data_IF_211208750376
#
_entry.id   IF_211208750376
#
_cell.length_a   1.000
_cell.length_b   1.000
_cell.length_c   1.000
_cell.angle_alpha   90.00
_cell.angle_beta   90.00
_cell.angle_gamma   90.00
#
_symmetry.space_group_name_H-M   'P 1'
#
loop_
_entity.id
_entity.type
_entity.pdbx_description
1 polymer ?
#
# COMPACT_ATOMS: atom_id res chain seq x y z
N UNK A 1 19.32 0.31 1.99
CA UNK A 1 18.53 -0.67 0.98
C UNK A 1 18.39 -1.65 1.56
N UNK A 2 17.00 -2.63 1.27
CA UNK A 2 16.13 -3.48 2.02
C UNK A 2 16.37 -3.14 3.24
N UNK A 3 15.77 -2.32 4.09
CA UNK A 3 15.62 -2.02 5.55
C UNK A 3 16.01 -3.42 6.40
N UNK A 4 14.68 -4.38 5.67
CA UNK A 4 13.98 -5.62 6.77
C UNK A 4 14.65 -7.25 6.38
N UNK A 5 15.89 -6.69 5.63
CA UNK A 5 16.65 -7.98 5.09
C UNK A 5 17.29 -8.40 6.40
N UNK A 6 17.88 -8.39 7.56
CA UNK A 6 17.73 -8.92 9.02
C UNK A 6 16.64 -9.42 9.27
N UNK A 7 15.43 -9.00 9.16
CA UNK A 7 14.28 -9.61 9.41
C UNK A 7 14.16 -10.64 8.45
N UNK A 8 14.09 -10.82 7.51
CA UNK A 8 14.29 -11.87 6.52
C UNK A 8 14.91 -12.99 6.83
N UNK A 9 16.30 -12.77 7.47
CA UNK A 9 17.54 -13.53 7.74
C UNK A 9 16.87 -14.28 9.01
N UNK A 10 16.17 -13.26 10.22
CA UNK A 10 16.24 -13.79 10.96
C UNK A 10 14.95 -15.08 11.66
N UNK A 11 13.42 -15.02 10.42
CA UNK A 11 12.81 -15.79 10.04
C UNK A 11 13.41 -17.55 9.58
N UNK A 12 13.00 -18.67 10.25
CA UNK A 12 13.48 -19.41 9.61
C UNK A 12 12.26 -19.84 8.72
N UNK A 13 12.62 -20.82 7.90
CA UNK A 13 11.76 -21.05 6.26
C UNK A 13 10.40 -21.65 6.95
N UNK A 14 10.08 -22.26 7.92
CA UNK A 14 8.70 -22.48 8.65
C UNK A 14 8.03 -21.19 8.94
N UNK A 15 8.90 -20.00 9.41
CA UNK A 15 8.15 -18.39 10.02
C UNK A 15 7.80 -17.95 8.51
N UNK A 16 9.04 -17.95 7.40
CA UNK A 16 8.64 -17.29 5.87
C UNK A 16 7.58 -17.53 5.09
N UNK A 17 7.36 -19.17 5.49
CA UNK A 17 6.10 -19.81 4.77
C UNK A 17 4.80 -19.50 5.64
N UNK A 18 4.44 -19.82 6.67
CA UNK A 18 3.51 -19.32 7.53
C UNK A 18 3.19 -17.28 7.56
N UNK A 19 4.58 -16.96 7.33
CA UNK A 19 4.24 -15.29 7.01
C UNK A 19 3.15 -15.24 5.52
N UNK A 20 3.71 -15.83 4.63
CA UNK A 20 3.13 -15.71 3.16
C UNK A 20 1.58 -16.22 3.43
N UNK A 21 1.62 -17.56 3.87
CA UNK A 21 0.14 -18.05 4.60
C UNK A 21 -1.15 -17.07 4.85
N UNK A 22 -0.37 -16.67 5.88
CA UNK A 22 -1.19 -15.96 6.94
C UNK A 22 -1.81 -14.53 6.07
N UNK A 23 -0.61 -14.08 5.40
CA UNK A 23 -0.94 -12.80 4.60
C UNK A 23 -1.77 -13.19 3.40
N UNK A 24 -2.48 -14.08 2.97
CA UNK A 24 -3.10 -14.53 2.46
C UNK A 24 -2.49 -15.13 0.86
N UNK A 25 -1.52 -15.45 1.15
CA UNK A 25 -0.86 -15.92 -0.23
C UNK A 25 -0.42 -17.44 -0.33
N UNK A 26 -0.45 -18.75 -1.65
CA UNK A 26 -0.26 -19.53 -1.43
C UNK A 26 1.50 -19.73 -1.51
N UNK A 27 2.48 -20.53 -0.40
CA UNK A 27 3.63 -20.69 -0.91
C UNK A 27 4.24 -22.11 -0.21
N UNK A 28 5.06 -22.43 -1.04
CA UNK A 28 6.27 -23.78 -0.43
C UNK A 28 7.37 -23.37 -1.07
N UNK A 29 8.58 -22.93 0.43
CA UNK A 29 9.26 -22.63 0.25
C UNK A 29 10.66 -23.76 0.42
N UNK A 30 10.01 -24.96 1.29
CA UNK A 30 10.67 -25.96 1.79
C UNK A 30 10.74 -27.10 1.11
N UNK A 31 10.94 -27.57 -0.18
CA UNK A 31 11.55 -28.36 -0.88
C UNK A 31 12.70 -27.94 -1.53
N UNK A 32 13.28 -28.04 -1.26
CA UNK A 32 14.66 -27.26 -2.28
C UNK A 32 16.11 -27.65 -1.34
N UNK A 33 15.68 -28.67 -0.19
CA UNK A 33 17.28 -29.39 0.22
C UNK A 33 17.21 -30.93 0.30
N UNK A 34 18.44 -31.42 0.07
CA UNK A 34 18.43 -32.67 0.29
C UNK A 34 17.69 -34.09 0.72
N UNK A 35 17.58 -35.12 -0.51
CA UNK A 35 17.50 -36.26 -0.05
C UNK A 35 18.29 -37.21 -1.09
N UNK A 36 19.46 -37.42 -0.99
CA UNK A 36 20.18 -38.47 -1.76
C UNK A 36 19.76 -39.94 -2.01
N UNK A 37 19.97 -40.86 -2.60
CA UNK A 37 19.69 -41.84 -2.94
C UNK A 37 18.57 -43.10 -2.42
N UNK A 38 17.57 -43.30 -4.12
CA UNK A 38 17.96 -44.40 -4.15
C UNK A 38 16.19 -45.09 -3.86
N UNK A 39 14.88 -45.52 -4.28
CA UNK A 39 14.86 -46.59 -4.91
C UNK A 39 13.65 -45.94 -6.07
N UNK A 40 14.03 -47.43 -6.86
CA UNK A 40 13.02 -46.94 -8.33
C UNK A 40 11.70 -47.46 -8.31
N UNK A 41 10.37 -47.14 -8.26
CA UNK A 41 9.15 -47.32 -8.72
C UNK A 41 8.77 -46.40 -10.10
N UNK A 42 9.66 -46.73 -11.14
CA UNK A 42 8.72 -46.89 -12.85
C UNK A 42 6.99 -48.26 -12.42
N UNK A 43 6.17 -46.71 -11.79
CA UNK A 43 4.91 -47.62 -12.70
C UNK A 43 3.88 -46.93 -11.71
N UNK A 44 2.64 -46.12 -12.58
CA UNK A 44 1.20 -45.45 -12.01
C UNK A 44 1.68 -43.84 -11.88
N UNK A 45 2.23 -43.56 -12.70
CA UNK A 45 1.49 -41.87 -12.90
C UNK A 45 1.24 -41.43 -14.47
N UNK A 46 0.58 -41.91 -15.08
CA UNK A 46 0.27 -42.01 -16.64
C UNK A 46 -1.00 -41.22 -16.21
N UNK A 47 -0.79 -39.82 -15.94
CA UNK A 47 -1.97 -39.05 -15.76
C UNK A 47 -2.07 -37.62 -15.37
N UNK A 48 -1.90 -36.46 -16.64
CA UNK A 48 -1.97 -35.32 -16.69
C UNK A 48 -0.31 -34.66 -15.97
N UNK A 49 0.22 -34.67 -16.59
CA UNK A 49 1.60 -33.48 -16.13
C UNK A 49 0.86 -32.37 -17.13
N UNK A 50 0.76 -31.69 -16.19
CA UNK A 50 0.55 -30.14 -15.75
C UNK A 50 1.34 -29.33 -16.21
N UNK A 51 1.37 -29.02 -17.53
CA UNK A 51 2.43 -28.20 -17.73
C UNK A 51 2.49 -27.19 -16.94
N UNK A 52 3.67 -26.71 -15.94
CA UNK A 52 3.39 -25.77 -15.20
C UNK A 52 4.30 -24.19 -15.43
N UNK A 53 3.82 -23.37 -15.49
CA UNK A 53 4.28 -22.11 -15.95
C UNK A 53 4.90 -21.70 -14.68
N UNK A 54 6.03 -21.54 -15.02
CA UNK A 54 6.54 -20.53 -14.12
C UNK A 54 7.10 -18.81 -14.40
N UNK A 55 7.25 -18.15 -13.56
CA UNK A 55 7.48 -16.51 -13.25
C UNK A 55 8.43 -16.44 -12.45
N UNK A 56 9.78 -15.79 -13.19
CA UNK A 56 10.67 -14.45 -12.21
C UNK A 56 10.10 -13.54 -12.60
N UNK A 57 10.15 -12.52 -11.07
CA UNK A 57 9.44 -11.11 -10.60
C UNK A 57 10.83 -10.75 -10.11
N UNK A 58 10.97 -9.42 -10.85
CA UNK A 58 11.77 -8.53 -10.17
C UNK A 58 11.14 -7.42 -9.61
N UNK A 59 11.74 -7.68 -8.15
CA UNK A 59 10.61 -6.18 -7.28
C UNK A 59 11.92 -5.39 -6.93
N UNK A 60 11.51 -3.93 -6.79
CA UNK A 60 12.75 -2.58 -6.50
C UNK A 60 11.27 -1.96 -5.59
N UNK A 61 11.83 -2.10 -4.10
CA UNK A 61 11.02 -0.45 -3.21
C UNK A 61 9.57 -0.48 -4.08
N UNK A 62 8.98 -1.67 -4.06
CA UNK A 62 7.07 -1.63 -3.98
C UNK A 62 7.06 -1.90 -5.53
N UNK A 63 7.41 -1.79 -6.39
CA UNK A 63 7.81 -1.43 -7.53
C UNK A 63 8.19 -2.75 -8.42
N UNK A 64 7.37 -3.52 -9.16
CA UNK A 64 7.10 -4.36 -10.02
C UNK A 64 8.63 -3.98 -11.46
N UNK A 65 9.33 -4.42 -11.35
CA UNK A 65 10.69 -3.95 -12.35
C UNK A 65 10.35 -4.98 -13.96
N UNK A 66 10.60 -6.21 -13.87
CA UNK A 66 10.33 -7.06 -14.87
C UNK A 66 9.56 -8.25 -13.89
N UNK A 67 8.81 -9.21 -15.44
CA UNK A 67 8.27 -10.53 -15.30
C UNK A 67 8.32 -11.23 -16.41
N UNK A 68 9.24 -12.35 -15.92
CA UNK A 68 9.48 -13.17 -17.14
C UNK A 68 8.71 -14.12 -16.78
N UNK A 69 8.48 -14.94 -18.10
CA UNK A 69 7.88 -16.28 -18.13
C UNK A 69 8.99 -17.25 -18.08
N UNK A 70 9.19 -18.16 -17.27
CA UNK A 70 10.24 -19.33 -17.65
C UNK A 70 9.65 -20.59 -18.32
N UNK A 71 9.80 -21.41 -19.64
CA UNK A 71 9.12 -21.91 -19.96
C UNK A 71 9.09 -23.43 -19.67
N UNK A 72 8.21 -24.21 -20.22
CA UNK A 72 7.76 -25.71 -19.59
C UNK A 72 8.68 -26.54 -20.23
N UNK A 73 10.22 -26.87 -19.33
CA UNK A 73 10.96 -28.30 -19.58
C UNK A 73 11.54 -29.00 -18.40
N UNK A 74 12.09 -29.83 -18.45
CA UNK A 74 13.15 -30.44 -17.48
C UNK A 74 14.42 -29.44 -17.37
N UNK A 75 14.50 -28.96 -17.28
CA UNK A 75 15.67 -28.27 -17.00
C UNK A 75 15.65 -27.21 -15.74
N UNK A 76 14.23 -27.20 -15.22
CA UNK A 76 13.68 -26.23 -13.71
C UNK A 76 14.17 -26.99 -12.30
N UNK A 77 15.26 -27.66 -12.04
CA UNK A 77 15.64 -27.93 -10.56
C UNK A 77 15.58 -26.07 -10.02
N UNK A 78 14.53 -26.02 -9.22
CA UNK A 78 14.98 -24.97 -8.54
C UNK A 78 16.46 -24.24 -7.68
N UNK A 79 17.10 -25.36 -8.03
CA UNK A 79 18.72 -25.07 -7.26
C UNK A 79 19.52 -24.65 -8.12
N UNK A 80 19.15 -24.82 -9.57
CA UNK A 80 19.83 -24.57 -10.83
C UNK A 80 19.81 -23.37 -11.42
N UNK A 81 18.78 -22.56 -11.24
CA UNK A 81 18.85 -21.27 -11.88
C UNK A 81 20.02 -20.31 -11.61
N UNK A 82 20.57 -19.73 -12.13
CA UNK A 82 22.19 -19.16 -12.12
C UNK A 82 21.93 -17.67 -11.82
N UNK A 83 21.95 -17.56 -10.64
CA UNK A 83 22.35 -15.75 -9.96
C UNK A 83 22.65 -15.11 -11.17
N UNK A 84 21.86 -13.45 -11.24
CA UNK A 84 22.38 -12.76 -12.36
C UNK A 84 24.12 -12.46 -11.82
N UNK A 85 24.60 -13.18 -13.25
CA UNK A 85 26.06 -12.84 -12.75
C UNK A 85 26.72 -11.41 -13.27
N UNK A 86 26.58 -10.89 -12.04
CA UNK A 86 27.66 -9.52 -11.98
C UNK A 86 28.72 -9.79 -13.36
N UNK A 87 28.58 -9.14 -14.14
CA UNK A 87 29.89 -9.06 -15.08
C UNK A 87 31.25 -8.81 -14.88
N UNK A 88 31.82 -10.35 -14.48
CA UNK A 88 33.46 -10.01 -13.84
C UNK A 88 34.24 -9.30 -14.76
N UNK A 89 35.03 -8.71 -14.42
CA UNK A 89 36.19 -7.98 -15.27
C UNK A 89 36.95 -8.99 -15.90
N UNK A 90 37.52 -9.58 -17.39
CA UNK A 90 39.44 -9.44 -17.55
C UNK A 90 39.58 -9.54 -18.88
N UNK A 91 39.97 -8.55 -19.54
CA UNK A 91 40.29 -8.77 -20.91
C UNK A 91 41.67 -7.64 -21.24
N UNK A 92 43.00 -7.75 -20.90
CA UNK A 92 43.88 -6.75 -21.17
C UNK A 92 44.19 -6.55 -22.71
N UNK A 93 44.19 -4.99 -22.92
CA UNK A 93 45.11 -4.75 -23.78
C UNK A 93 45.43 -3.32 -24.45
N UNK A 94 46.51 -2.61 -23.78
CA UNK A 94 46.82 -1.26 -23.45
C UNK A 94 48.15 -0.78 -24.80
N UNK A 95 48.66 -0.15 -25.06
CA UNK A 95 48.41 0.91 -24.72
C UNK A 95 48.94 2.28 -26.09
N UNK A 96 48.23 2.86 -26.33
CA UNK A 96 48.54 4.48 -27.11
C UNK A 96 47.03 5.42 -27.64
N UNK A 97 47.55 6.65 -27.64
CA UNK A 97 48.81 7.74 -27.23
C UNK A 97 48.25 8.98 -27.09
N UNK A 98 48.81 9.82 -26.78
CA UNK A 98 48.33 11.31 -26.31
C UNK A 98 47.22 12.15 -27.74
N UNK A 99 46.96 12.98 -27.12
CA UNK A 99 46.98 14.70 -27.53
C UNK A 99 45.88 15.38 -27.01
N UNK A 100 46.27 16.58 -26.23
CA UNK A 100 45.46 17.61 -25.82
C UNK A 100 44.53 18.82 -26.68
N UNK A 101 43.76 19.31 -25.49
CA UNK A 101 43.67 20.60 -25.77
C UNK A 101 42.25 21.59 -26.92
N UNK A 102 41.46 21.87 -25.90
CA UNK A 102 41.22 23.18 -26.31
C UNK A 102 39.33 23.67 -25.81
N UNK A 103 39.28 24.79 -25.30
CA UNK A 103 38.51 25.46 -24.31
C UNK A 103 38.13 26.55 -25.47
N UNK A 104 36.85 26.89 -25.68
CA UNK A 104 36.36 28.04 -26.56
C UNK A 104 35.33 28.56 -25.70
N UNK A 105 35.19 29.80 -24.86
CA UNK A 105 34.19 30.54 -24.85
C UNK A 105 33.46 31.31 -25.70
N UNK A 106 32.40 31.80 -25.86
CA UNK A 106 31.92 32.70 -26.01
C UNK A 106 30.85 33.22 -25.72
N UNK A 107 30.89 34.65 -24.80
CA UNK A 107 30.39 36.07 -24.77
C UNK A 107 28.48 35.83 -24.80
N UNK A 108 27.74 37.13 -23.73
CA UNK A 108 27.13 37.56 -23.31
C UNK A 108 26.95 38.77 -24.87
N UNK A 109 25.82 39.16 -24.75
CA UNK A 109 24.84 40.36 -25.00
C UNK A 109 23.74 40.41 -25.15
N UNK A 110 22.99 41.10 -24.69
CA UNK A 110 22.11 42.54 -24.39
C UNK A 110 20.77 42.22 -25.60
N UNK A 111 19.82 43.08 -25.39
CA UNK A 111 19.11 44.08 -24.61
C UNK A 111 18.25 43.57 -24.30
N UNK A 112 17.37 44.70 -23.31
CA UNK A 112 15.80 45.06 -22.60
C UNK A 112 15.29 45.90 -22.99
N UNK A 113 13.92 46.05 -23.43
CA UNK A 113 13.66 47.15 -23.34
C UNK A 113 12.08 47.04 -22.72
N UNK A 114 11.63 48.14 -21.86
CA UNK A 114 10.32 48.08 -21.29
C UNK A 114 9.74 48.70 -21.83
N UNK A 115 7.99 48.62 -21.80
CA UNK A 115 6.89 48.85 -21.46
C UNK A 115 6.21 49.84 -22.64
N UNK A 116 5.17 49.18 -22.50
CA UNK A 116 3.61 50.30 -22.52
C UNK A 116 2.34 49.77 -22.76
N UNK A 117 1.37 49.97 -21.87
CA UNK A 117 -0.34 49.45 -21.37
C UNK A 117 -1.24 49.14 -22.24
N UNK A 118 -1.56 48.17 -22.54
CA UNK A 118 -3.23 48.51 -22.76
C UNK A 118 -4.01 46.94 -22.96
N UNK A 119 -5.53 47.19 -21.93
CA UNK A 119 -6.44 46.12 -21.82
C UNK A 119 -6.43 45.00 -22.65
N UNK A 120 -7.45 44.13 -22.22
CA UNK A 120 -8.81 43.45 -22.31
C UNK A 120 -8.88 42.88 -23.59
N UNK A 121 -8.77 41.50 -23.57
CA UNK A 121 -9.82 40.29 -24.62
C UNK A 121 -9.03 38.80 -24.38
N UNK A 122 -10.03 38.08 -24.57
CA UNK A 122 -9.67 36.84 -24.35
C UNK A 122 -9.20 35.80 -25.56
N UNK A 123 -8.52 34.60 -25.76
CA UNK A 123 -8.55 33.46 -26.48
C UNK A 123 -7.71 32.61 -25.64
N UNK A 124 -8.13 30.94 -25.85
CA UNK A 124 -7.38 30.14 -25.29
C UNK A 124 -6.60 29.56 -26.30
N UNK A 125 -5.74 29.69 -26.35
CA UNK A 125 -4.55 28.68 -27.12
C UNK A 125 -3.78 27.84 -26.27
N UNK A 126 -3.82 26.32 -27.11
CA UNK A 126 -3.35 25.33 -26.55
C UNK A 126 -1.91 25.43 -26.84
N UNK A 127 -1.25 25.65 -25.67
CA UNK A 127 0.26 24.97 -26.02
C UNK A 127 0.86 23.80 -25.30
N UNK A 128 0.95 22.82 -26.49
CA UNK A 128 1.76 21.75 -26.47
C UNK A 128 3.03 21.74 -25.77
N UNK A 129 3.28 21.36 -24.21
CA UNK A 129 4.33 21.11 -23.99
C UNK A 129 4.20 19.33 -24.08
N UNK A 130 5.31 19.14 -24.41
CA UNK A 130 5.35 17.59 -24.74
C UNK A 130 7.16 17.10 -22.89
N UNK A 131 6.14 17.06 -22.61
CA UNK A 131 7.11 16.42 -21.34
C UNK A 131 6.78 15.21 -21.40
N UNK A 132 8.55 14.23 -21.30
CA UNK A 132 8.41 12.77 -21.76
C UNK A 132 8.65 12.37 -19.73
N UNK A 133 7.78 12.03 -19.42
CA UNK A 133 7.84 10.99 -18.34
C UNK A 133 8.25 9.81 -18.76
N UNK A 134 9.26 8.89 -17.86
CA UNK A 134 9.20 7.27 -18.24
C UNK A 134 8.12 6.39 -18.54
N UNK A 135 8.12 5.92 -18.79
CA UNK A 135 6.37 5.29 -19.15
C UNK A 135 5.81 4.82 -17.53
N UNK A 136 4.69 5.54 -17.80
CA UNK A 136 3.67 5.26 -16.42
C UNK A 136 3.59 3.61 -16.00
N UNK A 137 3.57 3.66 -14.78
CA UNK A 137 3.30 2.38 -13.72
C UNK A 137 1.65 2.18 -14.33
N UNK A 138 1.08 2.37 -14.98
CA UNK A 138 -0.49 2.75 -14.93
C UNK A 138 -0.62 1.33 -14.71
N UNK A 139 -1.78 0.99 -13.72
CA UNK A 139 -2.31 -0.19 -13.16
C UNK A 139 -2.62 -1.02 -14.67
N UNK A 140 -1.74 -2.55 -14.81
CA UNK A 140 -1.96 -3.57 -15.51
C UNK A 140 -3.32 -4.43 -14.83
N UNK A 141 -4.77 -3.95 -15.26
CA UNK A 141 -5.64 -4.41 -15.33
C UNK A 141 -5.14 -5.84 -15.97
N UNK A 142 -5.14 -7.22 -15.61
CA UNK A 142 -4.53 -8.35 -16.33
C UNK A 142 -4.01 -9.50 -15.24
N UNK A 143 -3.17 -10.79 -15.55
CA UNK A 143 -2.89 -11.74 -15.11
C UNK A 143 -1.40 -11.00 -14.80
N UNK A 144 -0.47 -10.05 -15.64
CA UNK A 144 0.78 -9.50 -15.25
C UNK A 144 0.44 -8.39 -13.59
N UNK A 145 -1.08 -8.07 -13.88
CA UNK A 145 -1.11 -7.02 -12.68
C UNK A 145 -1.11 -7.85 -11.35
N UNK A 146 -2.07 -8.62 -11.32
CA UNK A 146 -2.44 -9.57 -10.32
C UNK A 146 -0.96 -10.49 -9.55
N UNK A 147 -0.31 -10.92 -10.73
CA UNK A 147 1.39 -11.47 -10.48
C UNK A 147 2.06 -10.56 -9.82
N UNK A 148 2.07 -9.31 -10.14
CA UNK A 148 3.04 -8.06 -9.95
C UNK A 148 2.38 -7.96 -8.00
N UNK A 149 1.25 -8.04 -8.20
CA UNK A 149 0.43 -7.53 -6.78
C UNK A 149 1.39 -8.61 -5.58
N UNK A 150 1.08 -10.08 -6.25
CA UNK A 150 1.37 -11.14 -5.53
C UNK A 150 3.23 -11.01 -5.11
N UNK A 151 3.82 -10.78 -5.76
CA UNK A 151 5.49 -10.48 -5.81
C UNK A 151 5.73 -9.33 -4.80
N UNK A 152 4.89 -8.16 -4.68
CA UNK A 152 5.00 -7.44 -3.85
C UNK A 152 4.82 -7.51 -2.23
N UNK A 153 3.95 -8.18 -2.33
CA UNK A 153 3.08 -8.51 -0.84
C UNK A 153 4.09 -9.72 -0.36
N UNK A 154 4.66 -10.27 -1.25
CA UNK A 154 5.33 -11.56 -0.42
C UNK A 154 6.60 -10.82 -0.01
N UNK A 155 7.05 -10.39 -1.08
CA UNK A 155 8.05 -9.64 -0.52
C UNK A 155 7.73 -8.81 0.74
N UNK A 156 6.64 -7.83 0.74
CA UNK A 156 6.91 -6.97 1.88
C UNK A 156 6.38 -7.58 3.17
N UNK A 157 5.55 -8.56 3.56
CA UNK A 157 5.44 -9.29 4.61
C UNK A 157 6.35 -10.13 4.85
N UNK A 158 7.38 -10.77 4.10
CA UNK A 158 8.64 -11.21 4.56
C UNK A 158 10.02 -10.18 5.12
N UNK A 159 9.44 -9.20 5.44
CA UNK A 159 10.15 -8.00 5.49
C UNK A 159 11.44 -7.53 4.82
N UNK A 160 11.08 -7.86 3.31
CA UNK A 160 12.02 -7.26 2.15
C UNK A 160 11.51 -5.88 1.34
N UNK A 161 12.20 -5.27 1.03
CA UNK A 161 11.95 -4.05 -0.18
C UNK A 161 12.05 -4.28 -0.69
N UNK A 162 12.78 -5.01 -1.63
CA UNK A 162 13.17 -5.73 -2.88
C UNK A 162 13.70 -6.90 -3.04
N UNK A 163 13.95 -7.88 -3.84
CA UNK A 163 14.38 -8.94 -4.10
C UNK A 163 13.54 -9.79 -5.81
N UNK A 164 14.08 -11.41 -5.97
CA UNK A 164 13.03 -11.86 -6.67
C UNK A 164 12.49 -12.64 -6.25
N UNK A 165 11.01 -12.77 -7.02
CA UNK A 165 10.53 -14.05 -6.73
C UNK A 165 10.38 -14.91 -7.76
N UNK A 166 10.26 -16.27 -7.31
CA UNK A 166 9.62 -17.55 -8.42
C UNK A 166 8.40 -18.05 -8.05
N UNK A 167 7.51 -17.69 -8.64
CA UNK A 167 5.97 -17.86 -8.77
C UNK A 167 5.50 -19.01 -9.83
N UNK A 168 4.93 -20.22 -9.37
CA UNK A 168 4.22 -20.81 -9.54
C UNK A 168 2.73 -20.59 -10.48
N UNK A 169 1.86 -20.37 -11.66
CA UNK A 169 0.82 -20.17 -12.33
C UNK A 169 -0.10 -21.49 -11.29
N UNK A 170 -1.10 -20.86 -11.14
CA UNK A 170 -1.73 -22.45 -10.72
C UNK A 170 -3.30 -22.06 -11.09
N UNK A 171 -3.93 -21.17 -12.24
CA UNK A 171 -4.77 -21.66 -13.31
C UNK A 171 -5.16 -20.23 -12.44
N UNK A 172 -6.68 -19.96 -13.05
CA UNK A 172 -7.08 -18.70 -12.74
C UNK A 172 -6.74 -17.61 -12.03
N UNK A 173 -5.64 -17.02 -12.63
CA UNK A 173 -4.51 -16.00 -12.11
C UNK A 173 -4.30 -16.16 -10.49
N UNK A 174 -4.34 -17.49 -9.63
CA UNK A 174 -3.55 -18.08 -8.12
C UNK A 174 -2.63 -18.26 -8.77
N UNK A 175 -1.77 -17.90 -7.81
CA UNK A 175 -0.21 -18.01 -8.29
C UNK A 175 0.88 -18.07 -6.34
N UNK A 176 1.82 -19.62 -6.45
CA UNK A 176 1.88 -19.93 -5.70
C UNK A 176 4.08 -19.41 -5.52
N UNK A 177 3.84 -19.03 -4.27
CA UNK A 177 5.46 -18.56 -3.95
C UNK A 177 5.75 -19.58 -3.83
N UNK A 178 7.22 -19.69 -4.71
CA UNK A 178 7.91 -21.15 -4.46
C UNK A 178 9.73 -20.64 -4.09
N UNK A 179 10.20 -19.86 -4.31
CA UNK A 179 10.93 -19.26 -4.27
C UNK A 179 11.45 -17.71 -3.79
N UNK A 180 12.04 -16.88 -2.96
CA UNK A 180 12.42 -15.81 -2.39
C UNK A 180 13.83 -15.32 -2.66
N UNK A 181 14.56 -14.61 -2.74
CA UNK A 181 15.85 -14.48 -3.36
C UNK A 181 15.94 -12.67 -3.10
N UNK A 182 16.18 -12.61 -1.31
CA UNK A 182 16.65 -11.26 -1.24
C UNK A 182 17.33 -10.09 -2.11
N UNK A 183 17.15 -9.26 -2.74
CA UNK A 183 17.97 -8.03 -2.84
C UNK A 183 19.26 -8.17 -1.92
N UNK A 184 20.41 -8.62 -2.26
CA UNK A 184 21.62 -7.85 -1.03
C UNK A 184 22.66 -7.13 -2.29
N UNK A 185 23.61 -6.13 -1.36
CA UNK A 185 24.47 -5.63 -2.61
C UNK A 185 25.39 -6.45 -2.74
N UNK A 186 26.04 -5.94 -3.81
CA UNK A 186 27.18 -7.11 -4.34
C UNK A 186 28.15 -6.73 -3.76
N UNK A 187 29.61 -7.58 -3.87
CA UNK A 187 30.87 -7.16 -2.60
C UNK A 187 31.29 -5.60 -3.83
N UNK A 188 31.00 -5.44 -4.89
CA UNK A 188 31.21 -4.32 -5.27
C UNK A 188 30.32 -2.68 -5.15
N UNK A 189 29.77 -3.30 -4.51
CA UNK A 189 28.72 -2.23 -3.73
C UNK A 189 27.59 -1.77 -4.82
N UNK A 190 27.94 -1.99 -6.34
CA UNK A 190 27.38 -1.66 -7.29
C UNK A 190 25.88 -2.61 -7.64
N UNK A 191 24.40 -1.60 -8.05
CA UNK A 191 23.18 -3.10 -7.80
C UNK A 191 23.46 -3.20 -9.33
N UNK A 192 23.06 -4.52 -10.11
CA UNK A 192 22.68 -4.32 -11.30
C UNK A 192 21.83 -4.46 -11.95
N UNK A 193 21.54 -4.39 -13.09
CA UNK A 193 20.22 -3.79 -13.99
C UNK A 193 19.41 -4.69 -13.96
N UNK A 194 18.21 -4.50 -13.52
CA UNK A 194 17.36 -3.46 -13.83
C UNK A 194 17.56 -2.23 -12.63
N UNK A 195 18.24 -3.16 -11.53
CA UNK A 195 17.80 -2.38 -9.81
C UNK A 195 18.68 -1.25 -10.04
N UNK A 196 19.65 -1.04 -10.76
CA UNK A 196 20.43 0.47 -10.37
C UNK A 196 20.22 1.76 -11.06
N UNK A 197 18.97 1.17 -12.37
CA UNK A 197 18.10 2.18 -12.92
C UNK A 197 17.28 2.86 -11.68
N UNK A 198 16.33 1.48 -11.29
CA UNK A 198 15.23 1.92 -10.43
C UNK A 198 15.86 2.51 -9.10
N UNK A 199 17.02 2.34 -8.70
CA UNK A 199 17.61 2.97 -7.28
C UNK A 199 17.63 4.49 -7.45
N UNK A 200 18.25 4.66 -9.09
CA UNK A 200 18.88 6.10 -9.32
C UNK A 200 17.47 6.82 -9.66
N UNK A 201 16.40 6.44 -10.17
CA UNK A 201 15.23 6.86 -9.99
C UNK A 201 14.57 7.55 -8.83
N UNK A 202 14.54 6.49 -7.93
CA UNK A 202 13.98 6.07 -6.64
C UNK A 202 14.57 7.79 -5.84
N UNK A 203 16.09 7.58 -5.90
CA UNK A 203 16.80 8.44 -4.75
C UNK A 203 16.54 9.82 -5.50
N UNK A 204 16.45 10.21 -6.87
CA UNK A 204 15.71 11.16 -7.94
C UNK A 204 14.71 11.95 -7.10
N UNK A 205 13.01 11.10 -7.13
CA UNK A 205 12.01 10.91 -6.63
C UNK A 205 12.32 11.81 -4.88
N UNK A 206 12.94 10.95 -4.61
CA UNK A 206 13.11 11.46 -2.85
C UNK A 206 14.06 12.62 -2.80
N UNK A 207 14.99 13.34 -3.59
CA UNK A 207 15.52 14.08 -3.49
C UNK A 207 14.75 15.75 -3.73
N UNK A 208 13.70 15.41 -4.65
CA UNK A 208 12.69 16.28 -4.79
C UNK A 208 12.01 16.69 -3.65
N UNK A 209 11.51 15.82 -2.64
CA UNK A 209 10.53 16.22 -1.15
C UNK A 209 11.22 17.28 -0.52
N UNK A 210 10.43 18.73 -0.34
CA UNK A 210 10.97 18.97 0.65
C UNK A 210 10.33 18.71 1.71
N UNK A 211 11.41 18.66 3.14
CA UNK A 211 10.98 18.23 4.87
C UNK A 211 9.56 18.90 4.89
N UNK A 212 9.34 17.80 5.76
CA UNK A 212 7.39 18.19 5.87
C UNK A 212 6.76 17.97 4.92
N UNK A 213 7.40 17.96 3.91
CA UNK A 213 5.91 17.75 2.52
C UNK A 213 4.84 18.89 2.46
N UNK A 214 5.25 20.02 2.51
CA UNK A 214 4.39 21.22 2.31
C UNK A 214 3.48 21.06 0.83
N UNK A 215 4.13 20.46 -0.15
CA UNK A 215 3.31 19.75 -1.37
C UNK A 215 1.77 18.82 -1.07
N UNK A 216 1.95 17.72 0.39
CA UNK A 216 1.37 16.86 0.78
C UNK A 216 -0.03 17.29 0.42
N UNK A 217 -0.75 16.35 -0.53
CA UNK A 217 -2.26 16.76 -0.44
C UNK A 217 -3.11 15.45 0.27
N UNK A 218 -3.82 14.88 0.72
CA UNK A 218 -4.61 13.83 1.38
C UNK A 218 -6.22 14.28 1.11
N UNK A 219 -6.43 12.62 -0.18
CA UNK A 219 -8.08 12.13 -0.03
C UNK A 219 -8.29 10.75 1.22
N UNK A 220 -9.68 10.45 0.56
CA UNK A 220 -10.07 9.56 1.55
C UNK A 220 -11.49 9.07 0.54
N UNK A 221 -11.50 7.90 0.86
CA UNK A 221 -12.59 7.26 0.44
C UNK A 221 -13.47 6.11 1.86
N UNK A 222 -13.56 6.64 2.59
CA UNK A 222 -13.99 5.72 3.62
C UNK A 222 -15.35 5.08 3.32
N UNK A 223 -15.83 3.79 3.66
CA UNK A 223 -17.10 3.18 3.80
C UNK A 223 -18.28 2.75 4.54
N UNK A 224 -19.05 2.42 3.77
CA UNK A 224 -20.20 2.21 4.81
C UNK A 224 -21.62 1.23 4.35
N UNK A 225 -22.41 0.49 4.99
CA UNK A 225 -23.76 -0.28 4.71
C UNK A 225 -24.59 0.65 4.99
N UNK A 226 -26.03 0.23 4.10
CA UNK A 226 -27.18 0.34 4.74
C UNK A 226 -27.48 -1.24 4.99
N UNK A 227 -28.07 -0.80 6.00
CA UNK A 227 -29.19 -1.80 7.41
C UNK A 227 -30.21 -1.50 7.23
N UNK A 228 -31.17 -2.78 6.30
CA UNK A 228 -32.51 -2.86 7.30
C UNK A 228 -32.49 -3.53 8.64
N UNK A 229 -32.72 -2.93 9.88
CA UNK A 229 -32.63 -3.38 11.13
C UNK A 229 -34.10 -4.51 10.98
N UNK A 230 -35.41 -4.00 11.15
CA UNK A 230 -35.90 -5.10 10.70
C UNK A 230 -35.96 -6.14 10.37
N UNK A 231 -35.10 -6.94 9.40
CA UNK A 231 -35.00 -7.73 8.42
C UNK A 231 -33.13 -8.37 8.43
N UNK A 232 -32.12 -7.60 9.28
CA UNK A 232 -30.85 -8.04 9.14
C UNK A 232 -30.11 -7.61 7.60
N UNK A 233 -30.94 -7.22 6.55
CA UNK A 233 -30.44 -7.23 5.64
C UNK A 233 -29.52 -6.06 4.89
N UNK A 234 -28.46 -6.50 4.65
CA UNK A 234 -27.58 -5.31 3.74
C UNK A 234 -28.73 -4.72 2.25
N UNK A 235 -29.41 -3.16 2.47
CA UNK A 235 -29.56 -2.65 1.18
C UNK A 235 -28.79 -2.14 0.00
N UNK A 236 -28.51 -2.15 -1.15
CA UNK A 236 -27.78 -2.01 -1.87
C UNK A 236 -27.30 -0.54 -2.18
N UNK A 237 -26.36 -0.19 -2.02
CA UNK A 237 -26.10 1.75 -1.24
C UNK A 237 -26.94 2.37 -3.13
N UNK A 238 -26.21 1.06 -4.21
CA UNK A 238 -26.73 1.93 -5.67
C UNK A 238 -28.31 2.27 -5.98
N UNK A 239 -28.81 1.76 -4.86
CA UNK A 239 -30.78 2.27 -4.92
C UNK A 239 -30.34 3.75 -4.89
N UNK A 240 -29.58 4.29 -4.20
CA UNK A 240 -29.78 5.60 -3.40
C UNK A 240 -28.83 6.58 -3.88
N UNK A 241 -27.54 5.87 -3.98
CA UNK A 241 -26.33 6.80 -4.56
C UNK A 241 -25.99 6.22 -5.68
N UNK A 242 -25.49 7.26 -6.37
CA UNK A 242 -24.24 6.90 -8.11
C UNK A 242 -23.35 6.15 -7.73
N UNK A 243 -23.01 5.86 -9.02
CA UNK A 243 -21.46 4.91 -8.73
C UNK A 243 -20.14 5.44 -8.59
N UNK A 244 -20.40 6.75 -9.03
CA UNK A 244 -19.11 7.73 -8.81
C UNK A 244 -19.67 8.90 -7.47
N UNK A 245 -19.03 10.15 -7.81
CA UNK A 245 -19.22 11.45 -7.45
C UNK A 245 -19.06 11.43 -5.62
N UNK A 246 -19.36 12.67 -5.06
CA UNK A 246 -18.63 12.78 -3.45
C UNK A 246 -19.18 11.49 -2.76
N UNK A 247 -20.21 11.69 -3.04
CA UNK A 247 -21.01 10.16 -2.71
C UNK A 247 -21.75 9.30 -2.95
N UNK A 248 -20.81 7.93 -3.23
CA UNK A 248 -21.15 7.10 -4.34
C UNK A 248 -21.01 5.91 -3.73
N UNK A 249 -20.90 4.91 -5.01
CA UNK A 249 -20.86 2.52 -4.58
C UNK A 249 -19.86 2.50 -4.74
N UNK A 250 -19.17 1.65 -4.13
CA UNK A 250 -17.97 0.66 -3.97
C UNK A 250 -18.30 -0.59 -4.40
N UNK A 251 -17.70 -1.45 -4.85
CA UNK A 251 -18.31 -3.05 -5.56
C UNK A 251 -17.79 -3.81 -4.29
N UNK A 252 -18.68 -4.73 -3.59
CA UNK A 252 -19.29 -5.22 -2.47
C UNK A 252 -18.58 -6.82 -2.82
N UNK A 253 -18.28 -7.59 -1.68
CA UNK A 253 -17.43 -9.15 -2.01
C UNK A 253 -17.98 -9.70 -3.25
N UNK A 254 -16.99 -10.36 -3.40
CA UNK A 254 -17.21 -11.69 -4.29
C UNK A 254 -18.78 -12.08 -4.08
N UNK A 255 -19.57 -12.27 -5.08
CA UNK A 255 -20.65 -12.93 -5.24
C UNK A 255 -22.09 -12.07 -5.60
N UNK A 256 -21.76 -10.50 -5.02
CA UNK A 256 -22.49 -9.42 -5.47
C UNK A 256 -23.28 -9.15 -6.60
N UNK A 257 -22.40 -9.81 -7.82
CA UNK A 257 -23.19 -9.46 -9.30
C UNK A 257 -23.82 -8.11 -8.98
N UNK A 258 -22.61 -6.84 -9.51
CA UNK A 258 -22.95 -5.64 -9.94
C UNK A 258 -23.79 -4.61 -8.97
N UNK A 259 -24.03 -5.08 -8.26
CA UNK A 259 -25.61 -4.40 -7.25
C UNK A 259 -24.57 -3.43 -6.49
N UNK A 260 -23.23 -3.09 -6.57
CA UNK A 260 -22.91 -2.15 -5.96
C UNK A 260 -23.38 -1.79 -4.46
N UNK A 261 -23.23 -2.64 -3.50
CA UNK A 261 -23.96 -2.62 -1.98
C UNK A 261 -23.26 -1.96 -1.07
N UNK A 262 -22.12 -1.23 -0.84
CA UNK A 262 -21.37 -0.64 -0.34
C UNK A 262 -21.46 0.96 -0.80
N UNK A 263 -21.45 2.17 0.38
CA UNK A 263 -21.49 2.85 -0.16
C UNK A 263 -19.98 3.74 0.20
N UNK A 264 -19.66 4.73 -0.20
CA UNK A 264 -18.49 5.15 -0.31
C UNK A 264 -18.46 7.11 -0.19
N UNK A 265 -17.78 7.73 0.37
CA UNK A 265 -17.73 8.79 0.79
C UNK A 265 -16.02 9.65 -0.20
N UNK A 266 -16.48 10.43 -0.95
CA UNK A 266 -15.00 10.49 -1.82
C UNK A 266 -14.87 12.56 -1.49
N UNK A 267 -14.56 12.91 -0.80
CA UNK A 267 -14.25 14.23 -0.32
C UNK A 267 -13.17 14.81 -1.51
N UNK A 268 -13.47 16.33 -1.66
CA UNK A 268 -12.52 16.75 -2.49
C UNK A 268 -11.00 16.72 -1.50
N UNK A 269 -10.20 16.53 -2.48
CA UNK A 269 -9.03 16.07 -1.53
C UNK A 269 -8.48 17.77 -1.18
N UNK A 270 -7.46 17.81 -0.12
CA UNK A 270 -7.00 19.15 0.72
C UNK A 270 -5.91 19.04 1.35
N UNK A 271 -5.07 19.83 1.34
CA UNK A 271 -3.76 19.74 2.20
C UNK A 271 -3.87 19.56 3.73
N UNK A 272 -4.72 20.60 4.24
CA UNK A 272 -4.79 20.93 5.51
C UNK A 272 -5.96 19.75 5.89
N UNK A 273 -5.68 19.05 7.05
CA UNK A 273 -6.66 17.92 7.90
C UNK A 273 -8.05 18.47 7.96
N UNK A 274 -7.77 19.15 8.57
CA UNK A 274 -8.77 19.98 9.20
C UNK A 274 -9.99 19.87 7.89
N UNK A 275 -9.86 20.74 6.84
CA UNK A 275 -10.73 21.14 5.66
C UNK A 275 -10.67 19.89 5.12
N UNK A 276 -9.96 18.48 4.74
CA UNK A 276 -10.45 17.32 4.37
C UNK A 276 -11.34 16.97 5.39
N UNK A 277 -11.25 17.07 6.19
CA UNK A 277 -12.74 16.51 7.80
C UNK A 277 -13.89 17.47 7.59
N UNK A 278 -13.61 18.53 6.97
CA UNK A 278 -14.82 19.51 6.43
C UNK A 278 -15.47 18.64 5.43
N UNK A 279 -14.58 18.58 4.35
CA UNK A 279 -15.85 18.17 3.10
C UNK A 279 -15.62 16.38 3.22
N UNK A 280 -15.43 15.87 4.17
CA UNK A 280 -15.99 14.66 4.45
C UNK A 280 -17.35 14.80 5.32
N UNK A 281 -17.62 15.83 6.18
CA UNK A 281 -18.74 15.89 6.95
C UNK A 281 -19.42 16.86 5.53
N UNK A 282 -19.26 17.49 4.38
CA UNK A 282 -20.14 17.77 2.97
C UNK A 282 -20.94 15.97 2.38
N UNK A 283 -20.04 15.52 2.75
CA UNK A 283 -20.04 14.37 1.81
C UNK A 283 -20.85 13.43 2.28
N UNK A 284 -21.05 13.51 3.69
CA UNK A 284 -21.88 12.77 4.56
C UNK A 284 -23.39 13.36 4.75
N UNK A 285 -23.67 14.70 4.71
CA UNK A 285 -24.61 15.25 4.59
C UNK A 285 -25.37 15.07 2.76
N UNK A 286 -24.60 15.03 2.09
CA UNK A 286 -25.19 14.48 0.55
C UNK A 286 -25.22 13.10 0.77
N UNK A 287 -24.77 12.29 1.28
CA UNK A 287 -25.41 11.20 1.35
C UNK A 287 -26.86 10.80 1.97
N UNK A 288 -26.52 11.71 3.47
CA UNK A 288 -27.84 11.49 3.31
C UNK A 288 -29.50 12.27 3.06
N UNK A 289 -28.73 13.31 2.26
CA UNK A 289 -30.08 13.86 1.67
C UNK A 289 -30.55 12.64 0.55
N UNK A 290 -29.31 12.16 0.10
CA UNK A 290 -29.95 10.87 -1.31
C UNK A 290 -30.41 9.61 -0.87
N UNK A 291 -29.97 9.21 0.29
CA UNK A 291 -30.51 7.85 1.16
C UNK A 291 -31.58 8.54 2.18
N UNK A 292 -33.07 8.96 1.43
CA UNK A 292 -34.04 9.58 1.74
C UNK A 292 -34.92 8.68 2.92
N UNK A 293 -34.73 7.16 2.81
CA UNK A 293 -35.41 5.99 3.71
C UNK A 293 -34.45 6.21 5.16
N UNK A 294 -35.34 6.67 6.13
CA UNK A 294 -34.85 6.81 7.68
C UNK A 294 -34.92 5.75 8.38
N UNK A 295 -35.41 4.56 7.89
CA UNK A 295 -35.47 3.27 8.75
C UNK A 295 -33.66 2.51 7.96
N UNK A 296 -32.89 2.92 7.12
CA UNK A 296 -31.80 2.72 7.09
C UNK A 296 -31.11 3.15 8.04
N UNK A 297 -30.27 2.34 8.63
CA UNK A 297 -28.73 2.32 9.16
C UNK A 297 -27.93 2.34 8.71
N UNK A 298 -26.51 3.17 8.75
CA UNK A 298 -25.25 3.03 8.23
C UNK A 298 -24.76 2.58 9.14
N UNK A 299 -24.17 1.68 9.13
CA UNK A 299 -22.79 0.65 9.55
C UNK A 299 -21.63 1.22 9.00
N UNK A 300 -20.27 1.34 9.60
CA UNK A 300 -19.08 1.59 9.59
C UNK A 300 -18.13 0.21 10.50
N UNK A 301 -16.76 0.62 9.99
CA UNK A 301 -16.41 -0.54 10.73
C UNK A 301 -15.10 -1.34 9.99
N UNK A 302 -14.56 -2.26 10.69
CA UNK A 302 -13.58 -3.29 9.83
C UNK A 302 -14.48 -4.14 9.14
N UNK A 303 -15.38 -4.62 9.92
CA UNK A 303 -16.12 -5.54 9.50
C UNK A 303 -17.42 -5.75 10.19
N UNK A 304 -18.61 -4.80 10.30
CA UNK A 304 -19.81 -4.72 10.87
C UNK A 304 -21.22 -5.44 10.95
N UNK A 305 -20.74 -6.00 9.54
CA UNK A 305 -21.63 -7.61 9.53
C UNK A 305 -20.54 -8.47 9.08
N UNK A 306 -20.98 -10.37 9.46
CA UNK A 306 -19.90 -11.41 8.43
C UNK A 306 -19.96 -10.86 7.44
N UNK A 307 -18.85 -10.83 6.75
CA UNK A 307 -18.50 -11.19 5.49
C UNK A 307 -18.47 -10.19 4.47
N UNK A 308 -18.93 -8.67 5.77
CA UNK A 308 -18.62 -7.36 4.81
C UNK A 308 -17.74 -6.55 5.65
N UNK A 309 -16.28 -7.03 4.51
CA UNK A 309 -15.15 -5.85 5.34
C UNK A 309 -15.54 -4.68 4.43
N UNK A 310 -15.07 -3.53 5.43
CA UNK A 310 -15.00 -1.82 4.98
C UNK A 310 -13.67 -1.08 5.43
N UNK A 311 -13.84 -0.40 4.48
CA UNK A 311 -12.62 0.44 3.81
C UNK A 311 -12.80 1.66 4.54
N UNK A 312 -11.36 2.26 5.24
CA UNK A 312 -11.16 3.73 5.20
C UNK A 312 -10.07 3.95 4.74
N UNK A 313 -9.95 4.01 2.81
CA UNK A 313 -9.16 4.10 2.83
C UNK A 313 -8.20 5.66 2.51
N UNK A 314 -6.99 6.14 2.90
CA UNK A 314 -6.56 7.24 2.89
C UNK A 314 -5.72 7.42 1.81
N UNK A 315 -5.57 8.53 0.69
CA UNK A 315 -4.90 8.94 -0.44
C UNK A 315 -3.53 10.13 -0.30
N UNK A 316 -2.78 9.96 -0.50
CA UNK A 316 -1.84 10.71 -0.75
C UNK A 316 -0.67 10.94 -2.09
N UNK A 317 -0.34 12.61 -1.88
CA UNK A 317 0.45 12.66 -3.41
C UNK A 317 0.95 13.80 -2.55
N UNK A 318 1.89 14.27 -3.38
CA UNK A 318 2.84 15.19 -3.18
C UNK A 318 3.77 14.22 -2.14
N UNK A 319 3.74 12.86 -2.27
CA UNK A 319 4.62 12.60 -1.35
C UNK A 319 5.56 10.81 -2.48
N UNK A 320 6.47 10.80 -2.11
CA UNK A 320 6.90 9.55 -3.04
C UNK A 320 6.71 8.04 -2.28
N UNK A 321 5.74 7.22 -2.56
CA UNK A 321 5.56 5.84 -1.67
C UNK A 321 6.92 5.28 -2.25
N UNK A 322 7.25 4.67 -0.65
CA UNK A 322 8.30 3.75 -0.71
C UNK A 322 8.39 2.51 0.42
N UNK A 323 8.88 1.96 1.03
CA UNK A 323 9.30 0.63 1.83
C UNK A 323 8.52 1.35 3.55
N UNK A 324 10.24 1.80 3.81
CA UNK A 324 9.85 2.60 4.90
C UNK A 324 8.67 3.82 4.93
N UNK A 325 8.22 4.09 4.04
CA UNK A 325 6.66 5.13 4.44
C UNK A 325 5.64 4.11 4.74
N UNK A 326 5.70 3.19 4.21
CA UNK A 326 4.11 1.82 4.22
C UNK A 326 4.19 1.39 5.64
N UNK A 327 5.61 1.23 5.56
CA UNK A 327 6.01 0.24 6.95
C UNK A 327 5.78 1.59 8.43
N UNK A 328 6.16 2.65 8.07
CA UNK A 328 5.70 3.83 8.73
C UNK A 328 4.47 3.70 8.96
N UNK A 329 3.25 3.69 7.64
CA UNK A 329 1.95 3.84 7.77
C UNK A 329 1.26 2.68 8.63
N UNK A 330 2.14 1.06 8.28
CA UNK A 330 1.39 0.06 8.93
C UNK A 330 1.55 -0.07 10.27
N UNK A 331 2.90 0.25 10.78
CA UNK A 331 2.93 0.43 12.34
C UNK A 331 2.56 1.54 13.21
N UNK A 332 2.46 2.69 12.60
CA UNK A 332 1.98 3.83 13.46
C UNK A 332 0.31 4.38 13.06
N UNK A 333 -0.19 3.56 11.87
CA UNK A 333 -1.79 4.09 11.91
C UNK A 333 -2.31 2.86 11.72
N UNK A 334 -2.17 1.67 11.09
CA UNK A 334 -2.65 0.61 11.30
C UNK A 334 -2.93 -0.26 12.29
N UNK A 335 -1.77 -0.70 12.87
CA UNK A 335 -1.59 -1.01 14.11
C UNK A 335 -2.72 -0.51 15.80
N UNK A 336 -2.81 0.92 15.50
CA UNK A 336 -3.34 1.52 16.54
C UNK A 336 -4.68 1.36 16.22
N UNK A 337 -5.08 1.66 14.83
CA UNK A 337 -6.54 1.22 14.55
C UNK A 337 -7.06 0.14 14.65
N UNK A 338 -5.85 -0.78 14.56
CA UNK A 338 -6.38 -2.33 14.90
C UNK A 338 -6.53 -3.00 16.16
N UNK A 339 -5.96 -1.85 17.34
CA UNK A 339 -6.26 -2.30 18.60
C UNK A 339 -8.00 -1.51 19.28
N UNK A 340 -8.40 -0.41 18.37
CA UNK A 340 -9.76 0.45 18.49
C UNK A 340 -10.46 -0.88 18.13
N UNK A 341 -10.63 -1.41 17.08
CA UNK A 341 -11.41 -2.04 15.85
C UNK A 341 -12.34 -3.24 16.76
N UNK A 342 -13.42 -3.28 16.52
CA UNK A 342 -14.31 -4.66 17.10
C UNK A 342 -13.86 -6.09 16.75
N UNK A 343 -13.96 -6.96 17.62
CA UNK A 343 -13.21 -8.34 17.81
C UNK A 343 -13.48 -8.78 16.23
N UNK A 344 -14.80 -8.36 15.65
CA UNK A 344 -15.07 -9.39 14.37
C UNK A 344 -14.44 -9.02 13.05
N UNK A 345 -13.95 -7.70 13.69
CA UNK A 345 -12.94 -7.28 11.95
C UNK A 345 -11.28 -8.11 11.61
N UNK A 346 -11.46 -8.66 12.88
CA UNK A 346 -10.11 -9.56 12.79
C UNK A 346 -10.65 -10.85 11.30
N UNK A 347 -11.33 -10.93 10.98
CA UNK A 347 -11.67 -11.94 10.16
C UNK A 347 -12.11 -11.33 8.35
N UNK A 348 -11.85 -9.61 8.73
CA UNK A 348 -11.36 -9.30 7.30
C UNK A 348 -9.96 -9.78 6.67
N UNK A 349 -9.11 -10.09 7.90
CA UNK A 349 -7.86 -10.09 7.30
C UNK A 349 -7.72 -11.89 7.03
N UNK A 350 -7.05 -12.19 5.95
CA UNK A 350 -5.68 -11.45 4.84
C UNK A 350 -6.48 -10.68 3.35
N UNK A 351 -7.68 -10.74 3.59
CA UNK A 351 -8.46 -10.53 1.94
C UNK A 351 -8.42 -8.81 2.25
N UNK A 352 -8.99 -8.82 2.85
CA UNK A 352 -9.30 -7.34 3.39
C UNK A 352 -8.21 -6.75 4.79
N UNK A 353 -7.37 -5.57 4.63
CA UNK A 353 -6.69 -4.96 5.94
C UNK A 353 -5.37 -5.44 6.15
N UNK A 354 -4.60 -6.25 5.20
CA UNK A 354 -3.38 -6.69 5.28
C UNK A 354 -2.57 -5.84 5.59
N UNK A 355 -1.76 -6.20 6.14
CA UNK A 355 -0.20 -5.24 6.08
C UNK A 355 0.28 -4.69 4.72
N UNK A 356 0.80 -3.60 4.39
CA UNK A 356 1.24 -3.11 3.05
C UNK A 356 0.28 -3.12 1.72
N UNK A 357 -1.29 -3.10 2.05
CA UNK A 357 -2.31 -2.96 1.05
C UNK A 357 -2.02 -1.60 0.60
N UNK A 358 -1.63 -1.12 -0.53
CA UNK A 358 -1.30 0.21 -0.91
C UNK A 358 -1.76 -0.06 -2.71
N UNK A 359 -2.32 0.79 -3.19
CA UNK A 359 -2.95 1.37 -5.00
C UNK A 359 -2.18 2.22 -5.41
N UNK A 360 -0.93 2.66 -6.23
CA UNK A 360 -0.87 3.32 -7.07
C UNK A 360 -1.65 4.39 -8.10
N UNK A 361 -1.81 5.76 -7.83
CA UNK A 361 -2.84 6.41 -8.69
C UNK A 361 -2.58 6.63 -10.00
N UNK A 362 -2.96 6.89 -11.31
CA UNK A 362 -2.65 7.60 -12.06
C UNK A 362 -2.32 8.79 -12.09
N UNK A 363 -2.59 9.76 -11.40
CA UNK A 363 -2.59 10.99 -11.63
C UNK A 363 -1.82 11.18 -10.32
N UNK A 364 -0.76 9.91 -10.16
CA UNK A 364 0.13 10.51 -8.83
C UNK A 364 -0.66 10.11 -7.81
N UNK A 365 1.01 10.25 -6.62
CA UNK A 365 0.43 9.61 -5.43
C UNK A 365 0.03 7.89 -5.10
N UNK A 366 -0.56 7.70 -3.94
CA UNK A 366 -0.86 6.41 -3.96
C UNK A 366 -2.17 6.60 -2.46
N UNK A 367 -3.25 5.16 -2.47
CA UNK A 367 -3.91 4.81 -1.72
C UNK A 367 -3.72 3.78 -0.86
N UNK A 368 -3.60 4.13 0.45
CA UNK A 368 -3.12 2.97 1.52
C UNK A 368 -4.87 2.53 2.15
N UNK A 369 -4.65 1.35 2.37
CA UNK A 369 -5.52 0.34 1.99
C UNK A 369 -6.20 -0.71 3.28
N UNK A 370 -4.99 -0.45 4.09
CA UNK A 370 -5.07 -1.34 5.34
C UNK A 370 -5.77 -1.04 6.39
N UNK A 371 -6.93 0.52 6.45
CA UNK A 371 -7.68 0.86 7.20
C UNK A 371 -9.01 -0.20 7.12
N UNK A 372 -9.64 -0.27 8.92
CA UNK A 372 -10.97 -0.07 8.66
C UNK A 372 -11.70 0.95 8.01
N UNK A 373 -12.90 1.09 8.55
CA UNK A 373 -13.42 2.25 8.27
C UNK A 373 -13.85 3.33 9.21
N UNK A 374 -13.02 4.43 9.38
CA UNK A 374 -12.79 4.86 10.17
C UNK A 374 -14.18 5.89 10.56
N UNK A 375 -15.26 6.09 9.63
CA UNK A 375 -16.80 6.60 9.75
C UNK A 375 -17.05 6.23 11.23
N UNK A 376 -16.45 5.05 11.66
CA UNK A 376 -17.26 4.61 13.20
C UNK A 376 -17.64 5.71 14.05
N UNK A 377 -16.83 7.09 14.31
CA UNK A 377 -17.62 8.66 14.41
C UNK A 377 -16.67 9.36 13.87
N UNK A 378 -16.74 10.91 14.12
CA UNK A 378 -16.12 11.92 13.97
C UNK A 378 -14.77 12.08 14.63
N UNK A 379 -14.68 11.64 15.68
CA UNK A 379 -13.66 11.69 16.48
C UNK A 379 -12.40 10.75 15.85
N UNK A 380 -12.88 8.96 16.33
CA UNK A 380 -12.34 8.44 15.27
C UNK A 380 -11.94 9.13 13.53
N UNK A 381 -12.23 9.23 12.80
CA UNK A 381 -11.69 9.52 12.01
C UNK A 381 -10.93 10.95 11.90
N UNK A 382 -11.31 11.81 12.62
CA UNK A 382 -10.21 13.07 13.18
C UNK A 382 -8.74 12.63 13.24
N UNK A 383 -8.98 11.90 14.41
CA UNK A 383 -7.52 11.03 15.08
C UNK A 383 -6.49 10.46 13.65
N UNK A 384 -7.53 9.80 12.98
CA UNK A 384 -7.15 8.74 11.87
C UNK A 384 -6.52 9.86 10.67
N UNK A 385 -7.21 10.75 10.33
CA UNK A 385 -6.98 11.72 9.43
C UNK A 385 -5.09 12.50 9.80
N UNK A 386 -5.49 13.18 10.95
CA UNK A 386 -4.56 14.01 11.66
C UNK A 386 -3.26 12.99 11.69
N UNK A 387 -3.41 11.80 12.11
CA UNK A 387 -2.07 11.06 12.43
C UNK A 387 -1.40 10.53 11.24
N UNK A 388 -2.46 10.24 10.30
CA UNK A 388 -2.07 9.55 8.45
C UNK A 388 -0.90 11.25 8.55
N UNK A 389 -1.55 12.42 8.39
CA UNK A 389 -0.97 13.62 8.10
C UNK A 389 0.51 13.47 8.44
N UNK A 390 0.60 13.71 9.73
CA UNK A 390 1.88 14.01 10.79
C UNK A 390 2.56 12.68 10.29
N UNK A 391 2.37 11.23 10.20
CA UNK A 391 3.10 10.20 9.93
C UNK A 391 3.42 10.36 8.63
N UNK A 392 3.11 10.87 7.63
CA UNK A 392 3.40 10.92 6.34
C UNK A 392 3.96 12.12 6.08
N UNK A 393 4.02 13.61 6.85
CA UNK A 393 5.21 14.57 6.79
C UNK A 393 6.55 14.31 7.43
N UNK A 394 6.42 13.08 8.86
CA UNK A 394 7.69 12.80 9.37
C UNK A 394 7.88 11.38 9.31
N UNK A 395 7.81 10.71 8.25
CA UNK A 395 7.93 9.50 8.24
C UNK A 395 9.26 8.95 8.53
N UNK A 396 10.41 9.13 8.34
CA UNK A 396 11.68 9.34 7.96
C UNK A 396 12.12 9.32 10.23
N UNK A 397 11.37 10.06 10.61
CA UNK A 397 11.86 10.13 12.21
C UNK A 397 11.09 8.53 13.11
N UNK A 398 10.62 8.13 12.11
CA UNK A 398 9.83 6.77 12.64
C UNK A 398 9.83 5.65 12.62
N UNK A 399 11.08 5.11 13.42
CA UNK A 399 12.04 4.26 12.73
C UNK A 399 11.53 2.43 13.94
N UNK A 400 10.61 3.10 14.84
CA UNK A 400 10.58 1.43 15.23
C UNK A 400 9.20 0.65 14.36
N UNK A 401 9.58 -0.71 14.19
CA UNK A 401 9.00 -1.64 13.39
C UNK A 401 8.36 -3.01 14.36
N UNK A 402 7.42 -2.97 15.11
CA UNK A 402 7.17 -4.14 16.03
C UNK A 402 6.18 -5.54 15.30
N UNK A 403 5.79 -4.59 13.99
CA UNK A 403 5.41 -5.44 12.97
C UNK A 403 6.64 -6.38 12.06
N UNK A 404 7.68 -6.28 12.53
CA UNK A 404 8.67 -6.72 11.44
C UNK A 404 8.91 -7.97 12.64
N UNK A 405 8.55 -8.16 14.00
CA UNK A 405 8.42 -9.32 14.60
C UNK A 405 7.40 -10.07 14.48
N UNK A 406 7.56 -11.89 14.55
CA UNK A 406 6.64 -12.46 13.88
C UNK A 406 5.90 -12.59 14.82
N UNK A 407 6.02 -12.79 16.25
CA UNK A 407 4.74 -12.93 17.07
C UNK A 407 3.76 -11.87 16.66
N UNK A 408 4.19 -10.54 16.73
CA UNK A 408 3.12 -9.21 16.62
C UNK A 408 2.68 -9.38 15.52
N UNK A 409 3.51 -9.54 14.14
CA UNK A 409 3.03 -10.03 12.65
C UNK A 409 1.46 -10.92 13.06
N UNK A 410 1.85 -12.13 13.82
CA UNK A 410 0.73 -13.10 13.52
C UNK A 410 -0.83 -12.48 14.66
N UNK A 411 -0.04 -11.97 15.48
CA UNK A 411 -1.17 -11.09 16.29
C UNK A 411 -1.90 -10.33 15.55
N UNK A 412 -1.49 -9.61 14.75
CA UNK A 412 -2.23 -8.35 13.66
C UNK A 412 -3.05 -9.29 12.53
N UNK A 413 -2.40 -10.34 12.24
CA UNK A 413 -3.47 -11.06 11.13
C UNK A 413 -5.03 -11.84 12.09
N UNK A 414 -4.27 -12.12 13.16
CA UNK A 414 -5.30 -12.98 14.47
C UNK A 414 -6.32 -12.51 15.06
N UNK A 415 -5.30 -10.76 15.07
CA UNK A 415 -6.81 -9.96 15.90
C UNK A 415 -6.75 -9.93 17.32
N UNK A 416 -5.32 -10.84 17.85
CA UNK A 416 -4.96 -10.81 18.77
C UNK A 416 -4.26 -9.54 19.84
N UNK A 417 -4.99 -8.55 20.33
CA UNK A 417 -4.93 -7.25 20.78
C UNK A 417 -3.79 -7.13 21.90
N UNK A 418 -3.77 -8.22 22.98
CA UNK A 418 -2.82 -7.91 24.05
C UNK A 418 -1.28 -7.65 23.43
N UNK A 419 -0.41 -8.72 22.79
CA UNK A 419 0.76 -8.49 22.13
C UNK A 419 1.25 -7.02 21.79
N UNK A 420 0.20 -6.45 20.79
CA UNK A 420 0.26 -5.67 20.05
C UNK A 420 -0.40 -4.33 20.83
N UNK A 421 -1.05 -4.22 21.88
CA UNK A 421 -1.04 -3.38 22.63
C UNK A 421 0.35 -3.20 23.92
N UNK A 422 0.86 -4.18 24.33
CA UNK A 422 1.95 -3.68 24.68
C UNK A 422 3.17 -3.26 24.00
N UNK A 423 3.13 -3.55 22.50
CA UNK A 423 4.05 -2.93 21.64
C UNK A 423 3.76 -1.31 21.46
N UNK A 424 2.50 -0.53 21.74
CA UNK A 424 1.71 0.45 21.45
C UNK A 424 2.76 1.91 21.94
N UNK A 425 2.85 1.26 23.37
CA UNK A 425 3.77 2.90 24.01
C UNK A 425 4.54 3.37 23.56
N UNK A 426 5.90 2.41 23.00
CA UNK A 426 7.07 3.14 22.25
C UNK A 426 6.71 3.94 21.21
N UNK A 427 5.45 3.30 20.17
CA UNK A 427 5.29 4.06 19.05
C UNK A 427 4.44 5.58 19.60
N UNK A 428 3.53 5.54 20.55
CA UNK A 428 3.04 6.71 20.90
C UNK A 428 3.81 7.71 21.31
N UNK A 429 5.25 7.32 22.10
CA UNK A 429 6.29 8.05 22.58
C UNK A 429 6.83 8.73 21.17
N UNK A 430 7.30 7.92 20.27
CA UNK A 430 7.46 8.55 19.00
C UNK A 430 6.58 9.43 18.22
N UNK A 431 6.08 9.37 18.36
CA UNK A 431 4.60 10.34 17.27
C UNK A 431 4.50 11.75 18.27
N UNK A 432 4.15 11.35 19.57
CA UNK A 432 4.57 12.69 20.47
C UNK A 432 6.14 13.58 20.31
N UNK A 433 6.64 12.99 20.02
CA UNK A 433 8.23 13.68 19.99
C UNK A 433 7.96 14.41 18.66
N UNK A 434 7.29 14.26 17.46
CA UNK A 434 7.19 14.55 16.20
C UNK A 434 7.16 16.23 16.29
N UNK A 435 8.22 17.24 15.39
CA UNK A 435 7.76 18.37 15.17
C UNK A 435 6.15 18.04 14.54
N UNK A 436 5.22 19.40 15.05
CA UNK A 436 4.64 19.60 14.07
C UNK A 436 2.96 18.63 15.38
N UNK A 437 3.39 17.91 15.98
CA UNK A 437 2.64 17.08 16.80
C UNK A 437 1.66 17.74 17.92
N UNK A 438 1.95 18.67 18.58
CA UNK A 438 1.39 20.25 19.58
C UNK A 438 -0.07 20.46 18.88
N UNK A 439 0.07 20.91 17.23
CA UNK A 439 -1.24 21.03 16.63
C UNK A 439 -2.10 20.21 16.22
N UNK A 440 -1.61 18.72 16.45
CA UNK A 440 -2.41 17.78 16.02
C UNK A 440 -2.98 17.12 17.63
N UNK A 441 -2.01 17.91 18.37
CA UNK A 441 -2.61 16.66 19.83
C UNK A 441 -3.66 16.39 19.90
N UNK A 442 -4.60 17.26 19.98
CA UNK A 442 -6.23 17.51 20.35
C UNK A 442 -6.95 16.56 19.68
N UNK A 443 -6.30 16.19 18.13
CA UNK A 443 -7.53 15.01 17.64
C UNK A 443 -6.49 13.53 18.16
N UNK A 444 -5.30 13.63 17.77
CA UNK A 444 -4.67 12.16 18.15
C UNK A 444 -4.55 11.64 19.68
N UNK A 445 -4.94 12.60 20.54
CA UNK A 445 -4.76 11.86 21.96
C UNK A 445 -6.28 11.44 22.52
N UNK A 446 -7.35 11.60 22.00
CA UNK A 446 -8.57 10.86 22.07
C UNK A 446 -8.25 9.38 21.87
N UNK A 447 -7.44 9.12 20.55
CA UNK A 447 -7.61 7.95 20.14
C UNK A 447 -6.58 7.23 21.18
N UNK A 448 -5.53 7.95 21.48
CA UNK A 448 -4.03 7.49 22.13
C UNK A 448 -4.81 6.67 23.71
N UNK A 449 -6.01 7.81 24.20
CA UNK A 449 -6.70 6.97 25.81
C UNK A 449 -7.12 6.47 25.32
N UNK A 450 -8.37 6.17 24.55
CA UNK A 450 -9.21 4.90 24.05
C UNK A 450 -8.31 4.11 23.84
N UNK A 451 -7.30 3.64 23.16
CA UNK A 451 -5.99 2.53 23.24
C UNK A 451 -5.72 2.14 25.02
N UNK A 452 -5.46 3.33 25.84
CA UNK A 452 -4.94 2.89 26.84
C UNK A 452 -6.10 2.45 27.88
N UNK A 453 -7.18 3.13 27.54
CA UNK A 453 -8.04 2.53 28.36
C UNK A 453 -8.97 1.53 27.80
N UNK A 454 -7.84 0.52 26.73
CA UNK A 454 -8.27 -0.59 26.34
C UNK A 454 -9.98 -0.51 25.41
N UNK A 455 -10.55 0.27 25.19
CA UNK A 455 -11.73 0.64 24.55
C UNK A 455 -11.58 -0.25 22.68
N UNK A 456 -12.49 -0.39 22.52
CA UNK A 456 -12.91 -0.99 21.22
C UNK A 456 -14.35 -0.15 20.72
N UNK A 457 -14.35 0.34 19.68
CA UNK A 457 -15.46 0.80 18.34
C UNK A 457 -16.59 -0.22 18.45
N UNK A 458 -17.85 0.19 18.23
CA UNK A 458 -19.38 -0.63 18.76
C UNK A 458 -19.41 -0.17 16.68
N UNK A 459 -18.99 -1.34 15.89
CA UNK A 459 -19.73 -1.47 14.86
C UNK A 459 -21.05 -1.58 14.40
N UNK A 460 -21.99 -1.75 15.79
CA UNK A 460 -23.51 -2.17 15.97
C UNK A 460 -24.33 -0.72 15.79
N UNK A 461 -23.37 0.39 15.81
CA UNK A 461 -23.78 1.43 16.18
C UNK A 461 -24.76 1.98 15.04
N UNK A 462 -25.50 2.96 15.26
CA UNK A 462 -25.84 4.01 13.76
C UNK A 462 -25.14 4.98 13.79
N UNK A 463 -24.38 4.81 12.85
CA UNK A 463 -23.17 6.21 12.33
C UNK A 463 -24.36 7.84 11.86
N UNK A 464 -25.41 7.44 11.12
CA UNK A 464 -25.77 8.42 10.41
C UNK A 464 -26.29 9.56 11.44
N UNK A 465 -26.86 9.82 12.71
CA UNK A 465 -26.40 10.60 13.66
C UNK A 465 -25.28 11.50 14.18
N UNK A 466 -24.11 10.71 14.07
CA UNK A 466 -23.07 11.62 14.26
C UNK A 466 -22.63 12.01 13.34
N UNK A 467 -22.71 11.88 11.92
CA UNK A 467 -22.03 12.78 11.12
C UNK A 467 -22.90 13.55 10.72
N UNK A 468 -24.13 13.51 10.73
CA UNK A 468 -25.61 14.50 9.85
C UNK A 468 -26.25 15.35 10.97
N UNK A 469 -25.98 14.88 12.53
CA UNK A 469 -26.73 15.64 13.26
C UNK A 469 -26.71 16.96 13.84
N UNK A 470 -27.48 17.77 13.98
CA UNK A 470 -27.28 19.43 14.04
C UNK A 470 -26.20 19.72 15.05
N UNK A 471 -25.68 18.88 15.86
CA UNK A 471 -24.85 19.43 16.98
C UNK A 471 -23.41 19.61 17.56
N UNK A 472 -22.96 19.09 15.94
CA UNK A 472 -21.28 18.88 16.13
C UNK A 472 -20.57 20.31 15.45
N UNK A 473 -21.32 21.22 15.42
CA UNK A 473 -20.51 22.14 14.59
C UNK A 473 -19.23 22.75 15.57
#
# INVERSE_FOLDING_TARGET
MNEGLRVYQKLSAAQREDRLRRSGLEALLTQGGNSGSGENTYEKAQGELLYSQYYRVLVYNLTVLEILPLGTGAAMNPASLPPVKGIGTAGRLGPSGMDEGRALEVLIDGEWPRGFSGECGGAAETEHRLSSYPASSGHRRGAAGKMGDTAVKALYCLGLDSGELLLKAMGGRSYRVDKVIPLTAAASGALPEPYRAASLALMHSLSLEQPGRPGLMLGMDPEFLLLRESTGRVVPASRYLPTDGVAGCDAGPPGTRGTFPVAELRPAPRREPRALLAQLMSAARTADRLIADRSLRWRAGGMPLAGWALGGHLHFSGVTLCAPLLRALDNYLALPLMLLEDARAAARRPRYGGLGDFRLQPHGGFEYRTLPSFLVSPVIAKGAVFLAHLIVSRYEDLRLRPLDRDDLHAAYYSGDKSPLRAAFPPLAAQIRALPGYEQAARYIEPLFSSIAAEQTWDESRDIRGLWCGKKHL
#
